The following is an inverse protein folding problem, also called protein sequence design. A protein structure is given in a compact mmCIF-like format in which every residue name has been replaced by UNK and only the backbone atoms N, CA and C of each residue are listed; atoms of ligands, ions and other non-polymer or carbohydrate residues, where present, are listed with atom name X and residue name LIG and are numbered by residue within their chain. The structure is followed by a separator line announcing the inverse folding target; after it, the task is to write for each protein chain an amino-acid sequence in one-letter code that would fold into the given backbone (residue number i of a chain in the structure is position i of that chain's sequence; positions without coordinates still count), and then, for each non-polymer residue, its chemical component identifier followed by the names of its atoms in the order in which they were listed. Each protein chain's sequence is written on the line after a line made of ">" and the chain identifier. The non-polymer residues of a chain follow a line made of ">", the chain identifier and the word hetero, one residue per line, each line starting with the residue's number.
data_IF_792469632090
#
_entry.id   IF_792469632090
#
_cell.length_a   1.000
_cell.length_b   1.000
_cell.length_c   1.000
_cell.angle_alpha   90.00
_cell.angle_beta   90.00
_cell.angle_gamma   90.00
#
_symmetry.space_group_name_H-M   'P 1'
#
loop_
_entity.id
_entity.type
_entity.pdbx_description
1 polymer ?
#
# COMPACT_ATOMS: atom_id res chain seq x y z
N UNK A 1 7.92 1.12 11.04
CA UNK A 1 8.02 2.78 11.11
C UNK A 1 8.79 3.33 12.47
N UNK A 2 9.51 3.76 12.60
CA UNK A 2 10.32 4.57 13.50
C UNK A 2 9.12 5.69 13.98
N UNK A 3 9.46 5.74 15.41
CA UNK A 3 8.69 7.35 16.05
C UNK A 3 9.28 8.73 15.42
N UNK A 4 10.44 8.32 15.25
CA UNK A 4 11.30 9.80 14.47
C UNK A 4 10.91 10.43 13.68
N UNK A 5 10.14 9.47 12.63
CA UNK A 5 9.88 9.48 11.34
C UNK A 5 8.55 9.81 11.28
N UNK A 6 7.51 9.16 12.11
CA UNK A 6 6.29 9.68 12.40
C UNK A 6 6.13 11.26 12.64
N UNK A 7 7.24 11.74 13.61
CA UNK A 7 7.52 12.82 14.29
C UNK A 7 7.79 13.78 13.06
N UNK A 8 8.35 13.32 12.31
CA UNK A 8 8.53 14.56 11.33
C UNK A 8 7.30 15.14 10.30
N UNK A 9 6.88 14.12 9.81
CA UNK A 9 5.55 14.20 9.25
C UNK A 9 4.59 14.94 10.06
N UNK A 10 4.48 15.02 11.15
CA UNK A 10 3.33 15.62 11.98
C UNK A 10 3.91 16.91 11.65
N UNK A 11 5.33 17.30 12.14
CA UNK A 11 5.91 18.40 11.92
C UNK A 11 5.54 18.92 10.68
N UNK A 12 6.20 18.18 9.90
CA UNK A 12 5.30 19.01 8.29
C UNK A 12 3.80 19.44 8.12
N UNK A 13 3.26 18.84 8.52
CA UNK A 13 1.12 19.30 8.77
C UNK A 13 1.34 20.07 9.62
N UNK A 14 1.60 20.57 10.81
CA UNK A 14 1.88 21.58 11.53
C UNK A 14 2.74 22.49 10.92
N UNK A 15 3.57 22.75 10.23
CA UNK A 15 4.09 23.68 9.41
C UNK A 15 3.06 23.88 8.14
N UNK A 16 2.09 23.28 7.70
CA UNK A 16 1.23 23.65 6.87
C UNK A 16 1.72 23.28 5.64
N UNK A 17 2.81 22.80 5.56
CA UNK A 17 4.05 22.14 4.51
C UNK A 17 3.29 21.13 3.48
N UNK A 18 2.16 20.08 3.87
CA UNK A 18 1.79 18.44 3.70
C UNK A 18 0.02 19.00 4.27
N UNK A 19 -0.82 18.57 3.58
CA UNK A 19 -2.47 18.02 4.18
C UNK A 19 -2.04 17.25 5.39
N UNK A 20 -3.35 16.73 5.92
CA UNK A 20 -3.54 16.01 6.92
C UNK A 20 -3.78 14.49 6.47
N UNK A 21 -4.49 14.49 4.64
CA UNK A 21 -4.94 13.31 3.89
C UNK A 21 -3.39 13.06 3.31
N UNK A 22 -2.25 13.55 2.51
CA UNK A 22 -1.04 13.46 2.38
C UNK A 22 -0.33 13.14 3.70
N UNK A 23 -0.54 13.56 4.55
CA UNK A 23 0.33 12.84 5.89
C UNK A 23 -0.01 11.49 6.02
N UNK A 24 -1.16 11.31 5.76
CA UNK A 24 -2.19 9.80 6.32
C UNK A 24 -1.63 8.98 5.29
N UNK A 25 -1.36 9.46 4.03
CA UNK A 25 -0.66 8.67 2.20
C UNK A 25 0.34 8.14 2.87
N UNK A 26 1.78 9.52 3.33
CA UNK A 26 2.97 8.95 3.99
C UNK A 26 3.08 8.34 4.75
N UNK A 27 2.35 8.48 5.61
CA UNK A 27 2.32 7.42 6.55
C UNK A 27 1.82 5.83 6.41
N UNK A 28 1.11 5.50 5.67
CA UNK A 28 0.76 4.33 5.22
C UNK A 28 1.56 3.67 4.83
N UNK A 29 2.50 4.88 3.26
CA UNK A 29 3.15 4.15 1.94
C UNK A 29 4.47 3.53 3.44
N UNK A 30 4.87 4.34 4.30
CA UNK A 30 6.01 4.04 5.53
C UNK A 30 5.76 3.23 6.07
N UNK A 31 4.67 2.24 6.38
CA UNK A 31 4.17 1.41 7.17
C UNK A 31 4.21 0.24 6.53
N UNK A 32 3.66 0.33 5.39
CA UNK A 32 4.05 -1.05 4.52
C UNK A 32 5.37 -1.40 3.96
N UNK A 33 5.55 -2.66 4.32
CA UNK A 33 6.92 -2.67 3.79
C UNK A 33 6.59 -2.85 2.53
N UNK A 34 8.56 -2.69 1.98
CA UNK A 34 7.86 -2.39 0.66
C UNK A 34 8.31 -4.38 0.20
N UNK A 35 7.47 -5.44 0.54
CA UNK A 35 7.00 -6.55 0.15
C UNK A 35 5.70 -6.57 -0.36
N UNK A 36 4.99 -5.77 -0.76
CA UNK A 36 4.10 -5.03 -1.85
C UNK A 36 4.78 -5.42 -3.45
N UNK A 37 5.38 -5.81 -3.47
CA UNK A 37 5.66 -6.05 -4.79
C UNK A 37 4.16 -5.97 -5.30
N UNK A 38 4.44 -5.39 -6.51
CA UNK A 38 3.05 -5.77 -7.35
C UNK A 38 3.13 -7.46 -7.67
N UNK A 39 2.44 -8.44 -6.78
CA UNK A 39 2.51 -9.54 -7.52
C UNK A 39 1.17 -9.30 -8.64
N UNK A 40 1.76 -9.24 -10.08
CA UNK A 40 1.02 -9.25 -10.70
C UNK A 40 0.21 -10.16 -10.37
N UNK A 41 -0.99 -10.07 -10.81
CA UNK A 41 -2.12 -11.24 -11.06
C UNK A 41 -1.96 -11.38 -12.23
N UNK A 42 -0.99 -12.95 -12.52
CA UNK A 42 -0.86 -13.65 -13.53
C UNK A 42 -2.71 -14.17 -13.25
N UNK A 43 -3.57 -14.07 -14.10
CA UNK A 43 -4.73 -14.63 -14.14
C UNK A 43 -4.08 -15.99 -15.27
N UNK A 44 -3.48 -16.75 -14.57
CA UNK A 44 -3.12 -17.97 -15.82
C UNK A 44 -4.54 -18.88 -16.22
N UNK A 45 -5.10 -18.37 -17.34
CA UNK A 45 -6.06 -18.83 -17.70
C UNK A 45 -6.22 -20.29 -18.40
N UNK A 46 -6.12 -21.30 -17.34
CA UNK A 46 -6.03 -22.79 -17.21
C UNK A 46 -6.45 -23.59 -15.91
N UNK A 47 -7.85 -23.16 -16.12
CA UNK A 47 -8.49 -24.60 -16.12
C UNK A 47 -9.96 -24.54 -15.51
N UNK A 48 -10.98 -24.21 -16.43
CA UNK A 48 -12.24 -24.34 -16.25
C UNK A 48 -12.35 -25.94 -15.93
N UNK A 49 -12.93 -26.47 -14.72
CA UNK A 49 -12.99 -27.53 -14.58
C UNK A 49 -14.87 -27.32 -14.94
N UNK A 50 -14.99 -28.08 -15.94
CA UNK A 50 -16.38 -28.68 -16.53
C UNK A 50 -16.14 -29.90 -16.92
N UNK A 51 -16.18 -30.80 -16.22
CA UNK A 51 -16.54 -32.47 -16.35
C UNK A 51 -17.77 -32.01 -16.59
N UNK A 52 -18.08 -32.05 -17.52
CA UNK A 52 -19.78 -31.84 -18.42
C UNK A 52 -20.02 -32.97 -19.15
N UNK A 53 -20.38 -33.94 -19.18
CA UNK A 53 -20.76 -35.18 -19.97
C UNK A 53 -19.53 -35.75 -21.20
N UNK A 54 -19.97 -37.15 -20.87
CA UNK A 54 -20.09 -38.21 -21.16
C UNK A 54 -20.38 -39.18 -20.39
#
# INVERSE_FOLDING_TARGET
>A
MSAEERRKILQMVADGKITVEEAADLMRALDVPADDEFDEIEISDNEIIVNLFN
#
